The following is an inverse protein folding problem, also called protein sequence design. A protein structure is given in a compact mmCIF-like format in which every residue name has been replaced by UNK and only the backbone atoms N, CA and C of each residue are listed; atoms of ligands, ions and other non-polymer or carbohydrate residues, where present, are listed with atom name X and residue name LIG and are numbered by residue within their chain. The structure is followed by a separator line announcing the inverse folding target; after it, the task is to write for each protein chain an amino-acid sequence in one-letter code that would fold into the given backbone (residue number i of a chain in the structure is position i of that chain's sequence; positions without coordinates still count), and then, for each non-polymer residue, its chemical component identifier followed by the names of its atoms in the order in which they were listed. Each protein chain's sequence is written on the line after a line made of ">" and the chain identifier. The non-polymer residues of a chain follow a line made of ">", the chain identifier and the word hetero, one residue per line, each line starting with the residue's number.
data_IF_769277285548
#
_entry.id   IF_769277285548
#
_cell.length_a   1.000
_cell.length_b   1.000
_cell.length_c   1.000
_cell.angle_alpha   90.00
_cell.angle_beta   90.00
_cell.angle_gamma   90.00
#
_symmetry.space_group_name_H-M   'P 1'
#
loop_
_entity.id
_entity.type
_entity.pdbx_description
1 polymer ?
#
# COMPACT_ATOMS: atom_id res chain seq x y z
N UNK A 1 -1.54 -13.51 30.20
CA UNK A 1 -1.81 -13.11 28.53
C UNK A 1 -1.88 -14.37 28.59
N UNK A 2 -3.10 -14.57 27.88
CA UNK A 2 -4.16 -15.86 27.86
C UNK A 2 -3.56 -16.69 27.16
N UNK A 3 -3.16 -17.53 27.00
CA UNK A 3 -2.34 -18.78 26.00
C UNK A 3 -3.26 -19.03 25.20
N UNK A 4 -2.90 -18.26 23.48
CA UNK A 4 -3.71 -18.66 22.12
C UNK A 4 -3.10 -20.39 22.49
N UNK A 5 -4.03 -21.29 21.93
CA UNK A 5 -4.11 -22.71 21.96
C UNK A 5 -3.34 -22.61 20.46
N UNK A 6 -2.25 -22.84 20.05
CA UNK A 6 -1.98 -23.18 18.53
C UNK A 6 -2.44 -24.79 17.79
N UNK A 7 -2.35 -25.26 18.75
CA UNK A 7 -2.70 -26.82 18.28
C UNK A 7 -4.28 -26.83 17.57
N UNK A 8 -5.35 -25.59 18.23
CA UNK A 8 -6.37 -25.83 17.79
C UNK A 8 -6.56 -24.81 16.43
N UNK A 9 -5.72 -23.62 16.68
CA UNK A 9 -5.78 -22.97 15.69
C UNK A 9 -5.51 -23.44 14.24
N UNK A 10 -4.37 -24.39 14.31
CA UNK A 10 -3.73 -25.52 13.59
C UNK A 10 -4.78 -26.13 13.38
N UNK A 11 -5.36 -27.03 13.40
CA UNK A 11 -6.74 -27.77 13.11
C UNK A 11 -7.82 -26.94 12.44
N UNK A 12 -8.43 -25.47 13.27
CA UNK A 12 -8.53 -24.78 12.19
C UNK A 12 -8.59 -24.75 11.06
N UNK A 13 -7.08 -23.89 10.52
CA UNK A 13 -6.88 -23.39 9.92
C UNK A 13 -6.49 -24.99 8.90
N UNK A 14 -6.45 -26.33 8.95
CA UNK A 14 -6.38 -27.21 7.93
C UNK A 14 -7.95 -27.38 7.55
N UNK A 15 -8.61 -27.09 8.52
CA UNK A 15 -10.52 -27.50 8.12
C UNK A 15 -10.52 -25.85 7.07
N UNK A 16 -10.55 -25.57 7.38
CA UNK A 16 -10.20 -23.70 6.41
C UNK A 16 -9.34 -24.29 5.00
N UNK A 17 -8.10 -25.09 4.72
CA UNK A 17 -7.59 -25.21 3.66
C UNK A 17 -8.46 -26.26 2.93
N UNK A 18 -9.15 -27.24 3.77
CA UNK A 18 -9.81 -28.31 3.08
C UNK A 18 -11.27 -27.23 2.66
N UNK A 19 -11.33 -26.29 2.71
CA UNK A 19 -12.71 -25.72 1.92
C UNK A 19 -12.81 -24.74 1.32
N UNK A 20 -11.46 -24.59 0.58
CA UNK A 20 -11.06 -23.97 -0.42
C UNK A 20 -12.17 -24.10 -1.87
N UNK A 21 -12.29 -25.19 -1.85
CA UNK A 21 -13.76 -25.52 -3.11
C UNK A 21 -15.02 -24.68 -3.01
N UNK A 22 -15.41 -24.38 -1.96
CA UNK A 22 -16.82 -24.15 -1.07
C UNK A 22 -16.44 -22.92 -0.38
N UNK A 23 -16.42 -21.50 -1.34
CA UNK A 23 -16.16 -20.04 -1.08
C UNK A 23 -16.87 -19.41 0.48
N UNK A 24 -18.11 -20.08 0.13
CA UNK A 24 -19.38 -19.60 0.80
C UNK A 24 -19.05 -20.79 2.56
N UNK A 25 -18.73 -21.92 2.36
CA UNK A 25 -18.47 -22.38 3.70
C UNK A 25 -16.82 -22.38 4.28
N UNK A 26 -16.29 -21.55 3.60
CA UNK A 26 -14.89 -21.13 3.44
C UNK A 26 -15.01 -20.04 4.56
N UNK A 27 -16.24 -18.73 3.62
CA UNK A 27 -15.73 -17.69 4.56
C UNK A 27 -16.49 -18.03 6.09
N UNK A 28 -17.76 -18.24 6.31
CA UNK A 28 -18.75 -19.04 7.32
C UNK A 28 -17.82 -19.25 8.70
N UNK A 29 -16.83 -20.38 8.00
CA UNK A 29 -15.60 -21.42 9.07
C UNK A 29 -14.81 -19.95 9.27
N UNK A 30 -14.62 -18.88 8.55
CA UNK A 30 -13.31 -18.31 8.75
C UNK A 30 -13.79 -17.46 9.80
N UNK A 31 -15.37 -16.70 9.18
CA UNK A 31 -15.90 -15.62 10.68
C UNK A 31 -16.33 -16.33 11.74
N UNK A 32 -16.14 -17.88 12.31
CA UNK A 32 -16.30 -18.48 13.66
C UNK A 32 -15.04 -18.75 14.21
N UNK A 33 -13.99 -18.72 13.20
CA UNK A 33 -12.44 -18.91 14.01
C UNK A 33 -12.23 -17.03 14.48
N UNK A 34 -12.34 -15.92 13.19
CA UNK A 34 -11.78 -14.73 13.98
C UNK A 34 -12.60 -14.51 15.16
N UNK A 35 -13.87 -14.70 15.00
CA UNK A 35 -15.01 -14.13 16.03
C UNK A 35 -14.77 -15.20 17.51
N UNK A 36 -13.71 -16.26 17.25
CA UNK A 36 -13.66 -17.09 18.23
C UNK A 36 -12.43 -16.17 19.13
N UNK A 37 -11.70 -15.80 18.38
CA UNK A 37 -10.10 -14.71 18.80
C UNK A 37 -10.03 -13.18 18.71
N UNK A 38 -11.82 -12.89 18.22
CA UNK A 38 -11.65 -11.53 18.66
C UNK A 38 -11.86 -11.38 20.34
N UNK A 39 -12.04 -11.84 21.44
CA UNK A 39 -11.80 -12.34 22.60
C UNK A 39 -10.57 -12.07 23.37
N UNK A 40 -9.76 -12.19 22.42
CA UNK A 40 -8.30 -12.24 22.88
C UNK A 40 -7.39 -11.07 22.54
N UNK A 41 -8.48 -10.28 21.55
CA UNK A 41 -7.53 -8.35 21.36
C UNK A 41 -7.51 -7.78 22.55
N UNK A 42 -6.53 -7.37 22.75
CA UNK A 42 -6.28 -6.48 23.17
C UNK A 42 -7.27 -4.95 22.70
N UNK A 43 -7.65 -4.42 24.03
CA UNK A 43 -8.64 -3.44 23.32
C UNK A 43 -7.44 -2.03 23.21
N UNK A 44 -7.45 -1.29 22.04
CA UNK A 44 -6.23 -0.64 21.95
C UNK A 44 -6.66 0.76 22.86
N UNK A 45 -5.67 1.94 22.75
CA UNK A 45 -5.80 3.00 23.80
C UNK A 45 -7.17 3.81 23.48
N UNK A 46 -7.90 4.69 24.32
CA UNK A 46 -8.95 5.57 23.57
C UNK A 46 -8.25 6.56 22.69
N UNK A 47 -6.85 6.68 22.45
CA UNK A 47 -6.66 8.18 21.56
C UNK A 47 -6.05 7.15 20.26
N UNK A 48 -6.29 6.10 20.04
CA UNK A 48 -5.25 5.69 18.63
C UNK A 48 -5.80 5.64 17.69
N UNK A 49 -5.67 6.04 16.60
CA UNK A 49 -6.64 6.33 15.17
C UNK A 49 -6.83 4.73 14.70
N UNK A 50 -7.98 4.45 14.35
CA UNK A 50 -8.35 3.06 13.55
C UNK A 50 -7.45 2.66 12.82
N UNK A 51 -6.77 1.27 12.64
CA UNK A 51 -6.36 1.10 11.37
C UNK A 51 -7.24 1.14 10.01
N UNK A 52 -8.38 0.95 9.91
CA UNK A 52 -9.85 0.46 9.01
C UNK A 52 -10.88 1.48 9.52
N UNK A 53 -11.58 1.77 9.15
CA UNK A 53 -13.02 2.66 9.29
C UNK A 53 -14.07 1.18 9.03
N UNK A 54 -13.71 -0.02 7.92
CA UNK A 54 -14.19 -1.29 8.33
C UNK A 54 -14.71 -2.01 9.60
N UNK A 55 -15.55 -2.87 9.46
CA UNK A 55 -16.02 -3.75 10.38
C UNK A 55 -14.38 -4.84 10.85
N UNK A 56 -13.90 -4.53 11.48
CA UNK A 56 -12.85 -5.46 12.09
C UNK A 56 -12.93 -6.39 13.15
N UNK A 57 -12.58 -7.44 13.05
CA UNK A 57 -12.16 -8.36 14.48
C UNK A 57 -11.03 -7.76 15.40
N UNK A 58 -10.31 -7.08 15.19
CA UNK A 58 -9.22 -6.42 15.62
C UNK A 58 -8.36 -7.29 16.56
N UNK A 59 -8.10 -8.70 15.67
CA UNK A 59 -7.54 -10.20 16.36
C UNK A 59 -5.56 -9.29 16.89
N UNK A 60 -5.05 -10.28 17.27
CA UNK A 60 -4.01 -10.43 17.99
C UNK A 60 -3.15 -10.79 16.03
N UNK A 61 -2.11 -10.12 15.74
CA UNK A 61 -1.17 -10.20 14.92
C UNK A 61 -0.58 -11.47 14.44
N UNK A 62 -0.59 -12.22 16.04
CA UNK A 62 -0.07 -13.77 15.96
C UNK A 62 -1.09 -14.55 14.90
N UNK A 63 -2.16 -13.99 15.37
CA UNK A 63 -3.43 -15.48 14.81
C UNK A 63 -3.61 -15.12 13.31
N UNK A 64 -3.45 -14.05 12.60
CA UNK A 64 -3.82 -13.49 11.60
C UNK A 64 -2.29 -14.07 10.90
N UNK A 65 -1.19 -13.92 10.85
CA UNK A 65 -0.13 -14.44 10.53
C UNK A 65 -0.08 -16.19 10.57
N UNK A 66 -0.40 -16.42 11.49
CA UNK A 66 -0.57 -17.87 11.50
C UNK A 66 -1.52 -18.85 10.17
N UNK A 67 -2.76 -17.91 10.20
CA UNK A 67 -3.72 -18.58 8.95
C UNK A 67 -2.71 -18.42 7.98
N UNK A 68 -2.38 -17.03 7.62
CA UNK A 68 -1.97 -17.00 6.29
C UNK A 68 -1.09 -17.84 5.95
N UNK A 69 0.05 -18.23 6.71
CA UNK A 69 1.29 -19.07 6.71
C UNK A 69 0.39 -20.58 6.51
N UNK A 70 -0.33 -20.88 6.88
CA UNK A 70 -1.10 -22.28 7.38
C UNK A 70 -1.74 -22.31 5.59
N UNK A 71 -2.74 -20.92 5.08
CA UNK A 71 -2.86 -20.93 3.59
C UNK A 71 -2.32 -21.00 2.30
N UNK A 72 -0.92 -20.48 2.63
CA UNK A 72 0.15 -20.14 1.91
C UNK A 72 0.35 -21.64 0.88
N UNK A 73 0.20 -22.47 1.30
CA UNK A 73 0.54 -23.54 0.25
C UNK A 73 -0.67 -24.10 -0.41
N UNK A 74 -2.07 -24.34 -0.02
CA UNK A 74 -3.01 -24.24 -0.45
C UNK A 74 -3.11 -23.41 -2.24
N UNK A 75 -2.82 -22.00 -0.88
CA UNK A 75 -2.86 -20.86 -2.32
C UNK A 75 -1.76 -21.21 -3.81
N UNK A 76 -1.00 -21.56 -3.78
CA UNK A 76 0.07 -22.08 -4.13
C UNK A 76 -0.32 -23.49 -5.48
N UNK A 77 -1.03 -24.41 -4.72
CA UNK A 77 -0.96 -25.44 -4.80
C UNK A 77 -2.59 -25.62 -6.07
N UNK A 78 -3.27 -24.54 -5.79
CA UNK A 78 -4.74 -24.82 -6.36
C UNK A 78 -5.40 -23.08 -6.83
N UNK A 79 -4.58 -22.80 -7.84
CA UNK A 79 -4.52 -21.25 -8.11
C UNK A 79 -5.93 -20.51 -8.60
N UNK A 80 -6.82 -21.73 -9.37
CA UNK A 80 -8.09 -21.08 -9.74
C UNK A 80 -9.49 -21.47 -8.77
N UNK A 81 -9.04 -22.21 -7.41
CA UNK A 81 -9.78 -22.19 -6.60
C UNK A 81 -9.84 -21.30 -5.93
N UNK A 82 -8.21 -20.46 -5.71
CA UNK A 82 -8.18 -19.06 -4.75
C UNK A 82 -8.78 -18.12 -5.60
N UNK A 83 -8.68 -17.51 -6.88
CA UNK A 83 -9.36 -16.77 -7.84
C UNK A 83 -11.02 -16.44 -7.31
N UNK A 84 -11.55 -17.93 -7.25
CA UNK A 84 -13.02 -18.15 -6.88
C UNK A 84 -12.95 -17.65 -5.31
N UNK A 85 -12.24 -18.05 -4.21
CA UNK A 85 -12.60 -17.81 -3.22
C UNK A 85 -12.06 -16.03 -2.82
N UNK A 86 -11.30 -15.97 -3.27
CA UNK A 86 -11.15 -14.12 -3.26
C UNK A 86 -12.16 -13.58 -3.39
N UNK A 87 -13.05 -13.86 -4.82
CA UNK A 87 -14.02 -12.87 -4.84
C UNK A 87 -14.73 -13.18 -3.81
N UNK A 88 -15.43 -14.15 -3.48
CA UNK A 88 -16.44 -13.96 -2.20
C UNK A 88 -15.83 -13.40 -0.97
N UNK A 89 -14.97 -13.31 -0.70
CA UNK A 89 -14.08 -12.95 0.21
C UNK A 89 -13.71 -11.39 0.30
N UNK A 90 -13.83 -10.60 -0.86
CA UNK A 90 -13.78 -9.56 -1.00
C UNK A 90 -14.91 -9.09 -1.08
N UNK A 91 -16.76 -9.35 -0.96
CA UNK A 91 -16.87 -8.86 -0.72
C UNK A 91 -17.99 -8.87 0.45
N UNK A 92 -16.90 -9.21 1.44
CA UNK A 92 -17.03 -9.13 3.16
C UNK A 92 -16.94 -7.59 3.49
N UNK A 93 -17.53 -7.18 4.54
CA UNK A 93 -17.85 -5.84 5.33
C UNK A 93 -16.40 -5.94 6.28
N UNK A 94 -16.04 -6.76 6.14
CA UNK A 94 -14.60 -7.07 7.40
C UNK A 94 -13.85 -7.14 6.89
N UNK A 95 -12.65 -5.88 7.27
CA UNK A 95 -11.39 -6.20 6.83
C UNK A 95 -10.40 -7.38 6.75
N UNK A 96 -10.56 -8.22 8.30
CA UNK A 96 -9.81 -8.76 7.93
C UNK A 96 -10.07 -10.55 6.48
N UNK A 97 -11.76 -10.24 6.25
CA UNK A 97 -11.88 -10.69 5.01
C UNK A 97 -11.09 -10.80 3.77
N UNK A 98 -10.77 -8.68 3.83
CA UNK A 98 -10.21 -8.70 2.51
C UNK A 98 -8.70 -8.16 2.70
N UNK A 99 -8.51 -8.47 3.80
CA UNK A 99 -7.19 -8.82 4.25
C UNK A 99 -5.92 -10.15 3.58
N UNK A 100 -6.80 -11.33 3.90
CA UNK A 100 -6.90 -12.81 3.56
C UNK A 100 -6.63 -12.65 2.59
N UNK A 101 -7.44 -11.83 1.57
CA UNK A 101 -8.32 -12.31 0.14
C UNK A 101 -6.58 -11.60 -0.79
N UNK A 102 -6.24 -10.33 0.11
CA UNK A 102 -5.22 -10.29 -0.63
C UNK A 102 -3.80 -10.82 -0.36
N UNK A 103 -3.60 -11.61 0.67
CA UNK A 103 -2.63 -12.30 0.70
C UNK A 103 -2.38 -13.77 0.24
N UNK A 104 -4.02 -14.46 -0.11
CA UNK A 104 -4.05 -15.30 -0.73
C UNK A 104 -4.13 -14.92 -2.34
N UNK A 105 -4.04 -13.52 -2.99
CA UNK A 105 -3.84 -13.54 -3.88
C UNK A 105 -2.24 -13.37 -4.61
N UNK A 106 -1.98 -12.92 -3.44
CA UNK A 106 0.07 -12.90 -3.16
C UNK A 106 0.55 -13.69 -3.31
N UNK A 107 0.60 -14.83 -3.29
CA UNK A 107 0.89 -16.53 -3.04
C UNK A 107 0.55 -17.17 -3.83
N UNK A 108 -0.23 -16.55 -5.03
CA UNK A 108 -0.69 -17.63 -6.87
C UNK A 108 0.64 -17.51 -7.38
N UNK A 109 0.73 -18.81 -7.56
CA UNK A 109 2.20 -18.64 -8.71
C UNK A 109 2.28 -17.50 -9.81
N UNK A 110 3.58 -17.60 -10.34
CA UNK A 110 3.93 -16.39 -11.24
C UNK A 110 3.22 -16.63 -12.41
N UNK A 111 2.79 -17.87 -13.29
CA UNK A 111 2.35 -18.19 -14.26
C UNK A 111 1.12 -17.23 -14.49
N UNK A 112 0.55 -16.74 -13.34
CA UNK A 112 -0.98 -16.10 -13.13
C UNK A 112 -0.69 -14.35 -12.91
N UNK A 113 0.61 -13.96 -13.44
CA UNK A 113 0.77 -12.57 -12.80
C UNK A 113 0.07 -11.85 -13.68
N UNK A 114 -0.38 -11.72 -14.80
CA UNK A 114 -1.30 -11.15 -15.58
C UNK A 114 -2.85 -11.06 -14.81
N UNK A 115 -3.43 -11.85 -14.01
CA UNK A 115 -4.58 -12.16 -14.04
C UNK A 115 -4.38 -11.75 -12.63
N UNK A 116 -3.27 -11.57 -11.43
CA UNK A 116 -2.92 -11.10 -10.07
C UNK A 116 -2.66 -9.75 -10.33
N UNK A 117 -2.16 -8.92 -11.93
CA UNK A 117 -2.43 -7.74 -11.83
C UNK A 117 -3.99 -7.17 -12.61
N UNK A 118 -4.27 -7.70 -12.97
CA UNK A 118 -5.81 -7.41 -13.79
C UNK A 118 -6.91 -7.14 -12.34
N UNK A 119 -6.98 -8.62 -11.39
CA UNK A 119 -7.58 -8.41 -9.92
C UNK A 119 -7.58 -7.48 -9.07
N UNK A 120 -5.72 -6.63 -9.22
CA UNK A 120 -5.27 -5.97 -8.56
C UNK A 120 -6.02 -4.49 -8.72
N UNK A 121 -6.15 -4.16 -10.06
CA UNK A 121 -6.33 -3.18 -11.12
C UNK A 121 -8.03 -2.89 -10.61
N UNK A 122 -8.71 -4.01 -10.68
CA UNK A 122 -9.96 -4.15 -10.73
C UNK A 122 -10.58 -3.75 -9.31
N UNK A 123 -9.80 -4.38 -8.20
CA UNK A 123 -10.04 -4.06 -6.65
C UNK A 123 -9.51 -2.27 -6.76
N UNK A 124 -8.85 -1.42 -7.32
CA UNK A 124 -8.54 -0.59 -6.79
C UNK A 124 -9.11 0.30 -7.44
N UNK A 125 -9.71 0.28 -8.74
CA UNK A 125 -10.55 0.97 -9.31
C UNK A 125 -12.21 1.22 -8.72
N UNK A 126 -12.17 1.41 -7.35
CA UNK A 126 -13.17 0.97 -6.41
C UNK A 126 -12.58 1.77 -5.38
N UNK A 127 -13.59 2.59 -4.80
CA UNK A 127 -13.38 3.36 -3.49
C UNK A 127 -12.92 2.56 -2.33
N UNK A 128 -11.84 2.34 -1.74
CA UNK A 128 -11.12 1.52 -0.45
C UNK A 128 -10.94 2.18 0.61
N UNK A 129 -11.24 1.78 2.02
CA UNK A 129 -10.35 1.97 3.00
C UNK A 129 -9.01 2.07 2.80
N UNK A 130 -7.72 2.56 3.51
CA UNK A 130 -6.92 3.16 3.66
C UNK A 130 -6.10 1.54 3.75
N UNK A 131 -6.60 0.64 4.62
CA UNK A 131 -6.22 -0.06 5.21
C UNK A 131 -6.13 -1.66 3.86
N UNK A 132 -7.00 -1.60 3.36
CA UNK A 132 -7.26 -2.42 2.19
C UNK A 132 -6.20 -2.18 0.94
N UNK A 133 -5.84 -0.61 1.01
CA UNK A 133 -4.98 -0.21 -0.07
C UNK A 133 -3.74 -0.93 0.00
N UNK A 134 -3.45 -0.45 1.27
CA UNK A 134 -2.03 -1.26 1.86
C UNK A 134 -1.61 -2.30 1.89
N UNK A 135 -2.94 -3.14 2.03
CA UNK A 135 -2.81 -5.03 2.32
C UNK A 135 -2.82 -5.29 0.68
N UNK A 136 -3.17 -4.50 -0.25
CA UNK A 136 -3.53 -4.83 -1.65
C UNK A 136 -2.06 -4.69 -2.11
N UNK A 137 -1.22 -3.68 -2.18
CA UNK A 137 -0.15 -3.68 -2.34
C UNK A 137 0.80 -3.89 -1.71
N UNK A 138 1.18 -4.24 -0.35
CA UNK A 138 2.06 -4.89 0.43
C UNK A 138 1.58 -6.85 0.31
N UNK A 139 0.89 -7.41 0.36
CA UNK A 139 -0.01 -8.32 0.28
C UNK A 139 -0.08 -9.53 -1.29
N UNK A 140 -1.03 -8.83 -2.03
CA UNK A 140 -1.58 -9.17 -3.47
C UNK A 140 -0.21 -8.97 -3.73
N UNK A 141 0.43 -8.54 -4.24
CA UNK A 141 1.92 -8.04 -5.34
C UNK A 141 2.98 -9.23 -4.77
N UNK A 142 2.87 -9.85 -3.92
CA UNK A 142 4.17 -10.91 -3.19
C UNK A 142 4.79 -11.41 -4.29
N UNK A 143 4.16 -12.26 -5.25
CA UNK A 143 4.62 -13.02 -5.87
C UNK A 143 5.78 -12.51 -6.94
N UNK A 144 4.88 -11.49 -7.29
CA UNK A 144 5.29 -10.72 -8.63
C UNK A 144 6.48 -9.52 -8.28
N UNK A 145 6.45 -9.13 -6.61
CA UNK A 145 7.44 -8.27 -6.15
C UNK A 145 8.81 -9.22 -5.99
N UNK A 146 8.53 -10.58 -5.77
CA UNK A 146 9.80 -11.21 -5.88
C UNK A 146 10.44 -12.03 -6.64
N UNK A 147 9.62 -12.16 -7.52
CA UNK A 147 10.15 -13.05 -8.56
C UNK A 147 10.05 -12.00 -10.26
N UNK A 148 9.63 -10.96 -10.21
CA UNK A 148 9.53 -10.19 -11.48
C UNK A 148 9.43 -8.93 -10.77
N UNK A 149 10.36 -7.86 -10.36
CA UNK A 149 9.98 -6.82 -9.53
C UNK A 149 9.75 -5.67 -10.85
N UNK A 150 10.85 -5.73 -11.70
CA UNK A 150 10.45 -4.98 -13.09
C UNK A 150 9.08 -4.63 -13.52
N UNK A 151 8.35 -5.92 -13.70
CA UNK A 151 6.54 -5.62 -13.62
C UNK A 151 6.13 -4.94 -13.24
N UNK A 152 6.51 -5.74 -11.93
CA UNK A 152 5.83 -4.69 -10.98
C UNK A 152 5.66 -3.28 -10.77
N UNK A 153 7.08 -2.70 -11.12
CA UNK A 153 7.42 -1.27 -10.99
C UNK A 153 6.49 -0.75 -12.47
N UNK A 154 6.12 -1.34 -13.59
CA UNK A 154 5.77 -1.36 -15.03
C UNK A 154 4.52 -1.29 -14.35
N UNK A 155 3.53 -1.86 -13.97
CA UNK A 155 2.21 -1.91 -13.17
C UNK A 155 1.78 -0.59 -12.81
N UNK A 156 3.14 -0.30 -11.61
CA UNK A 156 2.52 1.18 -11.01
C UNK A 156 2.95 2.16 -11.84
N UNK A 157 3.83 2.11 -12.16
CA UNK A 157 3.65 3.40 -13.89
C UNK A 157 2.94 3.92 -14.17
N UNK A 158 2.15 2.14 -14.67
CA UNK A 158 0.99 2.27 -15.58
C UNK A 158 -0.55 3.15 -14.56
N UNK A 159 0.18 2.50 -13.70
CA UNK A 159 -1.36 3.65 -12.59
C UNK A 159 -1.06 4.86 -12.57
N UNK A 160 -0.07 5.27 -12.45
CA UNK A 160 0.60 6.61 -12.04
C UNK A 160 0.21 7.29 -13.75
N UNK A 161 0.38 6.83 -14.43
CA UNK A 161 -0.17 7.51 -15.87
C UNK A 161 -1.81 7.47 -16.55
N UNK A 162 -2.27 6.52 -15.19
CA UNK A 162 -3.70 6.72 -15.34
C UNK A 162 -4.83 7.45 -15.57
N UNK A 163 -6.05 7.67 -16.69
CA UNK A 163 -6.60 9.09 -16.04
C UNK A 163 -7.27 9.45 -15.27
N UNK A 164 -7.98 8.32 -13.98
CA UNK A 164 -8.22 8.69 -12.71
C UNK A 164 -7.63 9.23 -11.40
N UNK A 165 -7.98 9.78 -11.39
CA UNK A 165 -6.70 11.01 -10.04
C UNK A 165 -6.87 10.01 -8.37
N UNK A 166 -7.74 8.98 -8.27
CA UNK A 166 -7.91 8.23 -7.08
C UNK A 166 -6.82 6.81 -7.55
N UNK A 167 -6.55 6.30 -9.05
CA UNK A 167 -5.76 5.27 -8.99
C UNK A 167 -4.13 5.74 -8.67
N UNK A 168 -4.24 6.96 -9.43
CA UNK A 168 -2.62 7.91 -9.23
C UNK A 168 -2.39 8.43 -7.62
N UNK A 169 -3.91 8.67 -7.00
CA UNK A 169 -3.02 8.53 -5.61
C UNK A 169 -2.90 7.42 -4.90
N UNK A 170 -3.63 6.44 -5.20
CA UNK A 170 -3.39 4.88 -4.69
C UNK A 170 -1.97 4.60 -5.27
N UNK A 171 -1.87 4.63 -6.30
CA UNK A 171 -0.23 4.52 -6.79
C UNK A 171 0.72 5.35 -6.28
N UNK A 172 0.54 6.29 -6.03
CA UNK A 172 1.61 7.49 -5.12
C UNK A 172 1.73 6.56 -3.62
N UNK A 173 0.81 6.12 -3.03
CA UNK A 173 0.54 5.62 -1.60
C UNK A 173 1.46 4.63 -1.49
N UNK A 174 1.44 3.46 -3.16
CA UNK A 174 2.22 2.17 -3.52
C UNK A 174 3.78 2.88 -3.01
N UNK A 175 3.67 3.45 -3.82
CA UNK A 175 5.32 4.37 -4.18
C UNK A 175 5.83 4.38 -3.21
N UNK A 176 5.09 5.30 -1.98
CA UNK A 176 5.78 5.95 -1.05
C UNK A 176 6.19 4.80 -0.35
N UNK A 177 5.00 3.58 -0.31
CA UNK A 177 5.56 2.31 0.61
C UNK A 177 6.75 1.51 0.10
N UNK A 178 7.18 1.88 -0.98
CA UNK A 178 7.94 0.80 -1.81
C UNK A 178 9.53 1.40 -1.56
N UNK A 179 9.87 2.38 -0.81
CA UNK A 179 11.11 3.15 -0.52
C UNK A 179 11.95 2.81 -0.29
N UNK A 180 11.78 1.61 0.94
CA UNK A 180 13.16 0.94 1.44
C UNK A 180 14.09 -0.27 0.65
N UNK A 181 13.54 -0.48 -0.30
CA UNK A 181 14.27 -1.04 -1.21
C UNK A 181 14.64 -0.03 -2.28
N UNK A 182 14.56 1.48 -2.42
CA UNK A 182 14.90 1.73 -3.66
C UNK A 182 16.49 1.78 -3.71
N UNK A 183 17.26 1.57 -5.18
CA UNK A 183 18.13 1.58 -5.64
C UNK A 183 18.61 3.23 -5.91
N UNK A 184 19.49 3.69 -5.21
CA UNK A 184 19.90 5.07 -5.94
C UNK A 184 20.28 5.55 -7.37
N UNK A 185 20.35 4.63 -8.12
CA UNK A 185 20.39 4.50 -9.47
C UNK A 185 19.07 4.68 -10.48
N UNK A 186 17.80 4.76 -9.47
CA UNK A 186 16.45 4.94 -9.55
C UNK A 186 16.05 6.35 -9.38
N UNK A 187 16.56 7.18 -8.41
CA UNK A 187 16.12 8.46 -8.15
C UNK A 187 15.83 9.29 -9.42
N UNK A 188 16.63 9.33 -10.51
CA UNK A 188 16.27 10.18 -11.62
C UNK A 188 14.61 9.68 -12.34
N UNK A 189 14.77 8.30 -12.27
CA UNK A 189 13.15 7.98 -12.71
C UNK A 189 12.07 8.24 -11.80
N UNK A 190 12.31 8.52 -10.38
CA UNK A 190 11.55 8.58 -9.24
C UNK A 190 10.71 10.13 -9.51
N UNK A 191 12.01 10.96 -10.11
CA UNK A 191 11.73 12.59 -9.99
C UNK A 191 10.95 12.46 -11.00
N UNK A 192 11.32 11.90 -12.37
CA UNK A 192 10.66 12.20 -13.54
C UNK A 192 8.83 11.58 -13.20
N UNK A 193 8.79 10.81 -12.43
CA UNK A 193 7.19 10.14 -12.47
C UNK A 193 6.48 10.92 -11.53
N UNK A 194 7.20 11.31 -10.57
CA UNK A 194 6.77 12.55 -9.39
C UNK A 194 6.49 13.63 -10.12
N UNK A 195 7.34 14.34 -10.75
CA UNK A 195 7.28 15.96 -11.26
C UNK A 195 5.78 16.11 -11.85
N UNK A 196 5.26 15.63 -12.45
CA UNK A 196 3.66 16.22 -12.76
C UNK A 196 2.70 16.51 -11.78
N UNK A 197 2.92 15.61 -10.58
CA UNK A 197 1.69 15.46 -9.75
C UNK A 197 2.41 16.81 -8.54
N UNK A 198 3.68 17.04 -8.37
CA UNK A 198 3.98 18.09 -7.65
C UNK A 198 3.87 19.83 -8.39
N UNK A 199 3.56 19.50 -9.64
CA UNK A 199 3.42 20.59 -10.73
C UNK A 199 1.85 21.00 -10.65
N UNK A 200 0.62 19.62 -10.46
CA UNK A 200 -0.22 19.81 -10.36
C UNK A 200 -1.12 20.82 -9.04
N UNK A 201 -2.22 21.47 -9.17
CA UNK A 201 -2.53 21.71 -7.89
C UNK A 201 -3.57 21.20 -7.12
N UNK A 202 -3.75 19.43 -7.58
CA UNK A 202 -4.36 18.80 -6.81
C UNK A 202 -4.41 18.39 -4.99
N UNK A 203 -4.88 19.19 -4.33
CA UNK A 203 -4.30 18.44 -2.87
C UNK A 203 -4.57 16.97 -2.65
N UNK A 204 -5.22 16.54 -3.38
CA UNK A 204 -5.16 14.59 -3.48
C UNK A 204 -4.26 13.80 -3.23
N UNK A 205 -2.99 14.51 -3.90
CA UNK A 205 -1.77 14.14 -3.88
C UNK A 205 -1.14 14.29 -2.54
N UNK A 206 -1.00 15.67 -2.43
CA UNK A 206 -0.22 16.38 -1.43
C UNK A 206 0.35 15.44 0.07
N UNK A 207 -0.04 14.95 0.20
CA UNK A 207 -0.01 14.20 1.38
C UNK A 207 0.97 12.71 0.93
N UNK A 208 0.66 12.04 0.09
CA UNK A 208 1.71 11.01 -0.74
C UNK A 208 2.92 11.66 -1.56
N UNK A 209 2.68 12.90 -1.99
CA UNK A 209 4.19 13.64 -2.30
C UNK A 209 5.22 13.73 -1.10
N UNK A 210 4.44 14.12 -0.08
CA UNK A 210 5.40 15.07 1.19
C UNK A 210 6.02 13.34 1.54
N UNK A 211 5.21 12.45 1.65
CA UNK A 211 5.91 11.10 2.28
C UNK A 211 7.33 10.85 1.34
N UNK A 212 6.87 10.91 -0.23
CA UNK A 212 7.72 11.05 -1.02
C UNK A 212 8.97 11.21 -1.11
N UNK A 213 9.25 12.82 -1.14
CA UNK A 213 10.07 13.83 -0.78
C UNK A 213 10.55 13.36 0.29
N UNK A 214 10.12 13.40 1.57
CA UNK A 214 10.48 13.44 3.01
C UNK A 214 11.52 12.02 2.88
N UNK A 215 11.05 10.82 1.98
CA UNK A 215 12.23 9.89 2.04
C UNK A 215 13.02 10.00 0.99
N UNK A 216 12.92 10.45 -0.49
CA UNK A 216 14.22 11.03 -0.81
C UNK A 216 14.92 12.06 -0.38
N UNK A 217 14.54 13.23 0.29
CA UNK A 217 15.39 14.27 1.05
C UNK A 217 16.35 13.31 1.96
N UNK A 218 15.88 12.20 2.64
CA UNK A 218 16.89 11.75 3.55
C UNK A 218 17.89 10.28 2.29
N UNK A 219 17.72 10.03 1.44
CA UNK A 219 18.34 9.18 0.80
C UNK A 219 19.37 9.96 0.04
N UNK A 220 19.12 10.98 -0.80
CA UNK A 220 19.48 11.73 -1.52
C UNK A 220 19.17 13.08 -1.39
N UNK A 221 20.07 13.90 -0.24
CA UNK A 221 19.34 15.29 -0.20
C UNK A 221 19.55 16.56 -1.27
N UNK A 222 20.86 16.14 -2.16
CA UNK A 222 21.47 17.18 -2.91
C UNK A 222 20.49 17.40 -4.15
N UNK A 223 20.25 15.94 -4.47
CA UNK A 223 19.08 15.69 -5.73
C UNK A 223 17.98 16.27 -5.69
N UNK A 224 17.24 16.06 -4.55
CA UNK A 224 16.18 16.15 -3.99
C UNK A 224 15.63 17.78 -3.77
N UNK A 225 16.93 18.57 -3.53
CA UNK A 225 17.06 19.67 -3.50
C UNK A 225 16.57 20.57 -4.95
N UNK A 226 17.62 20.00 -5.26
CA UNK A 226 18.08 20.64 -6.98
C UNK A 226 17.07 19.88 -7.32
N UNK A 227 16.14 19.10 -7.70
CA UNK A 227 14.92 18.58 -7.96
C UNK A 227 13.97 19.46 -7.30
N UNK A 228 13.37 19.89 -6.43
CA UNK A 228 12.42 20.44 -6.06
C UNK A 228 12.76 22.49 -6.70
N UNK A 229 14.02 22.60 -6.95
CA UNK A 229 14.32 24.19 -7.28
C UNK A 229 13.52 23.88 -8.93
N UNK A 230 14.28 23.19 -9.40
CA UNK A 230 13.99 22.58 -10.87
C UNK A 230 12.14 22.70 -10.81
N UNK A 231 11.39 22.38 -10.17
CA UNK A 231 10.05 22.43 -10.05
C UNK A 231 9.50 23.69 -9.81
N UNK A 232 10.20 24.16 -8.78
CA UNK A 232 9.33 25.58 -8.50
C UNK A 232 9.82 26.53 -9.03
N UNK A 233 11.58 26.16 -9.92
CA UNK A 233 11.66 27.25 -11.59
C UNK A 233 10.73 27.18 -12.79
N UNK A 234 9.84 26.37 -13.08
CA UNK A 234 9.35 25.95 -13.97
C UNK A 234 7.88 25.80 -13.60
N UNK A 235 7.20 25.95 -12.30
CA UNK A 235 5.48 26.08 -12.23
C UNK A 235 5.33 27.61 -11.34
N UNK A 236 4.40 28.20 -11.72
CA UNK A 236 3.63 29.05 -11.26
C UNK A 236 3.29 29.23 -10.34
N UNK A 237 2.92 29.62 -9.13
CA UNK A 237 1.61 30.12 -8.30
C UNK A 237 2.13 29.57 -6.94
N UNK A 238 1.46 29.75 -5.54
CA UNK A 238 1.59 29.89 -4.52
C UNK A 238 1.25 28.04 -3.77
N UNK A 239 0.74 27.29 -4.74
CA UNK A 239 0.10 25.62 -4.12
C UNK A 239 1.84 24.85 -4.17
N UNK A 240 2.84 25.23 -5.40
CA UNK A 240 3.94 24.29 -5.19
C UNK A 240 4.54 24.88 -4.13
N UNK A 241 5.17 26.49 -3.95
CA UNK A 241 5.65 26.75 -2.38
C UNK A 241 5.04 25.83 -1.28
N UNK A 242 3.67 26.19 -1.37
CA UNK A 242 3.13 25.26 0.28
C UNK A 242 3.53 23.88 -0.01
N UNK A 243 3.87 23.37 -0.63
CA UNK A 243 3.86 21.85 -1.33
C UNK A 243 5.48 21.72 -0.83
N UNK A 244 5.95 22.74 -1.26
CA UNK A 244 7.81 22.30 -0.66
C UNK A 244 8.09 22.81 0.34
N UNK A 245 7.27 23.81 0.78
CA UNK A 245 7.45 24.28 2.13
C UNK A 245 7.42 23.44 3.54
N UNK A 246 5.92 22.45 3.05
CA UNK A 246 5.89 21.48 4.08
C UNK A 246 7.25 19.91 4.08
N UNK A 247 7.91 20.10 3.48
CA UNK A 247 8.96 19.47 3.02
C UNK A 247 10.38 20.16 3.87
N UNK A 248 10.15 20.88 3.86
CA UNK A 248 11.75 21.68 4.26
C UNK A 248 12.09 21.14 5.30
N UNK A 249 11.55 20.54 6.49
CA UNK A 249 11.50 19.71 7.60
C UNK A 249 12.92 18.65 7.69
N UNK A 250 12.53 18.19 6.37
CA UNK A 250 13.15 16.75 5.89
C UNK A 250 14.53 16.50 5.12
N UNK A 251 15.24 17.78 5.55
CA UNK A 251 16.55 18.55 4.91
C UNK A 251 17.45 19.15 6.13
N UNK A 252 18.64 18.40 5.86
CA UNK A 252 19.52 19.06 6.63
C UNK A 252 19.61 20.49 6.54
N UNK A 253 20.27 21.41 7.18
CA UNK A 253 20.14 22.70 7.50
C UNK A 253 20.87 23.61 6.33
N UNK A 254 21.96 23.46 5.95
CA UNK A 254 22.31 23.80 4.97
C UNK A 254 21.97 23.38 3.59
N UNK A 255 20.82 22.75 3.49
CA UNK A 255 20.88 22.38 2.12
C UNK A 255 19.18 23.36 1.84
N UNK A 256 18.68 23.00 3.65
CA UNK A 256 17.12 23.54 3.63
C UNK A 256 17.39 25.08 3.71
N UNK A 257 18.51 25.71 3.91
CA UNK A 257 18.89 27.29 3.90
C UNK A 257 18.73 27.19 2.13
N UNK A 258 19.12 27.05 1.57
CA UNK A 258 19.57 26.57 -0.13
C UNK A 258 18.00 26.79 -0.58
N UNK A 259 16.63 25.96 -0.36
CA UNK A 259 15.62 25.47 -0.82
C UNK A 259 14.73 26.60 -0.40
N UNK A 260 15.25 27.31 0.75
CA UNK A 260 14.23 28.60 1.66
C UNK A 260 14.76 29.72 0.64
N UNK A 261 15.74 30.17 0.20
CA UNK A 261 16.33 31.25 -0.89
C UNK A 261 15.62 30.98 -2.07
N UNK A 262 15.38 29.62 -2.69
CA UNK A 262 14.47 29.06 -3.60
C UNK A 262 13.05 30.11 -3.87
N UNK A 263 12.61 29.55 -2.77
CA UNK A 263 10.94 29.93 -2.25
C UNK A 263 10.76 31.40 -2.45
N UNK A 264 11.40 32.18 -1.78
CA UNK A 264 11.67 33.74 -1.64
C UNK A 264 11.67 34.09 -3.38
N UNK A 265 12.68 33.87 -4.15
CA UNK A 265 12.81 34.03 -5.17
C UNK A 265 12.04 33.95 -5.72
N UNK A 266 11.55 32.44 -5.95
CA UNK A 266 9.79 32.45 -7.02
C UNK A 266 8.99 32.86 -6.65
N UNK A 267 8.40 33.39 -5.20
CA UNK A 267 7.21 34.14 -4.73
C UNK A 267 7.66 35.96 -5.52
N UNK A 268 8.99 36.44 -5.57
CA UNK A 268 9.26 37.61 -6.06
C UNK A 268 9.25 37.91 -8.05
N UNK A 269 8.86 36.13 -8.25
CA UNK A 269 9.01 36.48 -9.78
C UNK A 269 7.60 36.25 -10.07
N UNK A 270 6.78 35.82 -9.36
CA UNK A 270 4.96 35.76 -9.45
C UNK A 270 4.35 37.07 -9.24
N UNK A 271 5.41 37.93 -8.52
CA UNK A 271 4.20 39.25 -8.61
C UNK A 271 4.96 39.87 -9.47
#
# INVERSE_FOLDING_TARGET
>A
MPAIDISRLQSQISNLAGLISDPSAFRKELHAVLSFYHRYAHRPAKDTVPKSFMRAYNLPDQVIKQIELGLRKTAQSHPNQVFVLICELWQDDHFEARDIAAFLLGQVPIEFADRVKQQIFDWLSQPLDRAVIEAIFTKSSQTIRQQTPADWRDFIRKLLEDANPRLQNYALHAFAAGFDTLELSAIPAVFNQIRPFLQSNDPRFDDNLRKIVTVLAKISPNETVYFLKEVLSDTAGAHIESKVRTCLNAFPEEIRASLVEALKNHRRRAQ
#
